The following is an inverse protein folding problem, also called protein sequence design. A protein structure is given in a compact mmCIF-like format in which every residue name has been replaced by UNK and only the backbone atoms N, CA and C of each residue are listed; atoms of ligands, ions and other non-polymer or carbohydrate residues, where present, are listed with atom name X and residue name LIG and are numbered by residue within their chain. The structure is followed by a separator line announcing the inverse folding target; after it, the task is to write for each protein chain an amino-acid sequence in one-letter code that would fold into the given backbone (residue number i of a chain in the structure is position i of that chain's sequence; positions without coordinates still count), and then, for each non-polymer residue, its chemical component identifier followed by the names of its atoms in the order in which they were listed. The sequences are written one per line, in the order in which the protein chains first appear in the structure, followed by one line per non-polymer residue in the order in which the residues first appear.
data_IF_545019376179
#
_entry.id   IF_545019376179
#
_cell.length_a   1.000
_cell.length_b   1.000
_cell.length_c   1.000
_cell.angle_alpha   90.00
_cell.angle_beta   90.00
_cell.angle_gamma   90.00
#
_symmetry.space_group_name_H-M   'P 1'
#
loop_
_entity.id
_entity.type
_entity.pdbx_description
1 polymer ?
#
# COMPACT_ATOMS: atom_id res chain seq x y z
N UNK A 1 -82.85 29.59 -17.56
CA UNK A 1 -83.64 30.66 -16.46
C UNK A 1 -82.29 30.36 -15.30
N UNK A 2 -81.58 31.36 -15.30
CA UNK A 2 -80.75 31.92 -14.00
C UNK A 2 -80.08 30.98 -12.94
N UNK A 3 -78.73 31.43 -12.93
CA UNK A 3 -77.92 30.51 -11.98
C UNK A 3 -78.19 30.67 -10.06
N UNK A 4 -77.14 29.97 -9.85
CA UNK A 4 -76.63 30.53 -8.25
C UNK A 4 -75.35 29.73 -8.20
N UNK A 5 -74.30 30.38 -8.27
CA UNK A 5 -73.15 29.35 -7.51
C UNK A 5 -72.89 29.67 -5.84
N UNK A 6 -72.12 28.75 -5.74
CA UNK A 6 -70.95 28.66 -4.44
C UNK A 6 -69.78 28.30 -4.23
N UNK A 7 -68.67 28.51 -4.98
CA UNK A 7 -67.47 27.92 -4.87
C UNK A 7 -66.85 29.00 -3.28
N UNK A 8 -65.88 27.95 -2.47
CA UNK A 8 -65.15 27.91 -1.54
C UNK A 8 -64.41 26.54 -1.29
N UNK A 9 -63.15 26.27 -1.96
CA UNK A 9 -61.49 26.79 -1.84
C UNK A 9 -61.11 26.05 -0.65
N UNK A 10 -60.35 25.24 -0.64
CA UNK A 10 -59.21 24.81 0.28
C UNK A 10 -58.48 24.00 0.62
N UNK A 11 -57.70 23.48 -0.33
CA UNK A 11 -56.60 22.75 0.54
C UNK A 11 -56.46 21.34 0.94
N UNK A 12 -55.67 20.32 -0.07
CA UNK A 12 -54.51 19.86 0.03
C UNK A 12 -54.49 18.95 1.31
N UNK A 13 -53.36 17.87 1.10
CA UNK A 13 -52.87 16.79 1.76
C UNK A 13 -53.65 15.33 2.08
N UNK A 14 -53.09 14.13 1.30
CA UNK A 14 -53.25 13.02 2.04
C UNK A 14 -52.05 12.73 2.91
N UNK A 15 -52.12 12.20 4.14
CA UNK A 15 -51.49 11.70 5.37
C UNK A 15 -52.02 10.80 5.92
N UNK A 16 -51.31 9.32 5.78
CA UNK A 16 -52.04 8.52 6.68
C UNK A 16 -51.18 6.62 6.39
N UNK A 17 -49.65 7.12 6.50
CA UNK A 17 -48.73 6.30 6.70
C UNK A 17 -48.35 6.06 7.76
N UNK A 18 -49.13 5.29 8.31
CA UNK A 18 -48.06 4.45 9.65
C UNK A 18 -46.74 3.48 9.34
N UNK A 19 -45.63 3.84 9.25
CA UNK A 19 -45.31 3.21 11.18
C UNK A 19 -44.00 4.19 11.50
N UNK A 20 -44.69 4.62 13.14
CA UNK A 20 -43.67 4.83 14.15
C UNK A 20 -42.96 3.85 14.92
N UNK A 21 -42.28 3.37 14.25
CA UNK A 21 -41.19 2.56 15.30
C UNK A 21 -39.20 3.31 15.04
N UNK A 22 -39.27 4.63 15.14
CA UNK A 22 -37.89 4.96 14.94
C UNK A 22 -37.44 5.68 16.65
N UNK A 23 -37.12 4.63 17.09
CA UNK A 23 -36.67 5.12 18.69
C UNK A 23 -36.02 4.11 18.90
N UNK A 24 -34.80 4.04 19.34
CA UNK A 24 -33.66 2.84 19.73
C UNK A 24 -32.77 2.25 18.59
N UNK A 25 -32.54 2.78 17.79
CA UNK A 25 -30.61 2.17 17.17
C UNK A 25 -29.72 3.13 18.21
N UNK A 26 -29.87 2.36 18.71
CA UNK A 26 -28.64 2.20 19.73
C UNK A 26 -27.63 2.57 18.68
N UNK A 27 -26.71 3.67 19.19
CA UNK A 27 -25.50 4.02 18.60
C UNK A 27 -24.73 3.19 18.51
N UNK A 28 -24.43 1.72 17.60
CA UNK A 28 -23.50 1.22 17.48
C UNK A 28 -22.52 1.43 16.27
N UNK A 29 -21.61 2.24 16.11
CA UNK A 29 -20.66 2.12 14.74
C UNK A 29 -20.25 1.48 15.42
N UNK A 30 -20.08 0.31 15.19
CA UNK A 30 -19.46 -1.23 15.09
C UNK A 30 -18.30 -0.52 13.86
N UNK A 31 -17.07 -0.28 14.46
CA UNK A 31 -16.13 0.59 13.78
C UNK A 31 -15.27 -0.39 13.14
N UNK A 32 -15.47 -0.71 11.57
CA UNK A 32 -15.03 -1.71 10.93
C UNK A 32 -13.55 -1.26 10.11
N UNK A 33 -12.67 -1.59 11.45
CA UNK A 33 -11.50 -1.95 10.96
C UNK A 33 -11.23 -2.35 9.76
N UNK A 34 -10.38 -1.77 8.92
CA UNK A 34 -9.73 -3.00 7.82
C UNK A 34 -8.41 -3.48 8.23
N UNK A 35 -8.48 -4.58 7.68
CA UNK A 35 -7.50 -5.52 8.18
C UNK A 35 -5.87 -4.93 8.17
N UNK A 36 -5.69 -4.49 6.70
CA UNK A 36 -4.91 -3.28 6.68
C UNK A 36 -4.79 -2.37 8.21
N UNK A 37 -5.86 -1.89 8.73
CA UNK A 37 -5.47 -0.91 9.42
C UNK A 37 -5.01 -1.80 11.00
N UNK A 38 -6.02 -2.89 11.17
CA UNK A 38 -5.46 -3.53 12.13
C UNK A 38 -4.06 -4.03 12.17
N UNK A 39 -3.57 -4.52 11.48
CA UNK A 39 -2.02 -4.59 11.25
C UNK A 39 -1.00 -3.96 11.51
N UNK A 40 -1.52 -2.50 11.07
CA UNK A 40 -0.77 -1.34 11.11
C UNK A 40 -0.75 -0.72 12.35
N UNK A 41 -2.04 -0.84 13.20
CA UNK A 41 -1.70 -0.60 14.68
C UNK A 41 -0.88 -1.79 15.50
N UNK A 42 -1.16 -2.90 15.13
CA UNK A 42 -0.30 -3.31 16.05
C UNK A 42 1.23 -3.65 15.42
N UNK A 43 1.38 -3.11 14.26
CA UNK A 43 3.23 -3.08 14.18
C UNK A 43 3.53 -1.83 15.24
N UNK A 44 2.70 -1.04 15.03
CA UNK A 44 3.27 0.21 15.83
C UNK A 44 3.43 0.32 17.45
N UNK A 45 2.34 -0.71 17.64
CA UNK A 45 2.26 -0.68 18.97
C UNK A 45 3.65 -1.72 19.43
N UNK A 46 3.45 -2.83 18.37
CA UNK A 46 4.62 -4.07 18.93
C UNK A 46 6.37 -2.92 18.46
N UNK A 47 6.16 -1.88 17.66
CA UNK A 47 7.77 -1.28 17.42
C UNK A 47 7.94 -0.24 18.51
N UNK A 48 6.89 0.29 19.05
CA UNK A 48 7.31 1.22 20.39
C UNK A 48 7.56 0.29 21.18
N UNK A 49 7.10 -1.12 21.61
CA UNK A 49 7.45 -1.67 22.76
C UNK A 49 8.98 -2.22 22.46
N UNK A 50 9.09 -2.45 21.20
CA UNK A 50 10.55 -2.83 20.91
C UNK A 50 12.19 -2.01 20.93
N UNK A 51 10.96 -0.34 21.08
CA UNK A 51 12.08 0.68 21.03
C UNK A 51 12.39 0.77 19.40
N UNK A 52 11.74 0.10 18.59
CA UNK A 52 12.36 -0.26 17.02
C UNK A 52 11.41 0.92 16.33
N UNK A 53 11.83 2.08 15.32
CA UNK A 53 11.72 3.00 14.81
C UNK A 53 10.74 2.27 13.61
N UNK A 54 9.59 2.34 13.63
CA UNK A 54 8.58 1.93 12.41
C UNK A 54 8.62 2.53 11.07
N UNK A 55 9.55 3.21 10.80
CA UNK A 55 9.93 4.04 9.39
C UNK A 55 9.06 2.43 8.56
N UNK A 56 8.04 3.13 7.73
CA UNK A 56 7.04 1.88 6.69
C UNK A 56 8.32 2.15 5.75
N UNK A 57 9.34 1.88 5.38
CA UNK A 57 10.07 1.36 4.57
C UNK A 57 9.59 0.09 4.05
N UNK A 58 8.63 0.15 3.45
CA UNK A 58 7.94 -0.89 2.50
C UNK A 58 8.85 -0.55 1.48
N UNK A 59 9.70 -1.95 1.67
CA UNK A 59 11.32 -2.47 0.65
C UNK A 59 10.64 -2.25 -0.68
N UNK A 60 10.69 -1.18 -1.08
CA UNK A 60 10.48 -0.76 -2.48
C UNK A 60 11.68 -1.06 -3.38
N UNK A 61 11.03 -2.77 -4.06
CA UNK A 61 11.68 -3.55 -4.73
C UNK A 61 11.71 -2.78 -5.57
N UNK A 62 12.73 -2.58 -6.82
CA UNK A 62 12.51 -2.66 -8.44
C UNK A 62 12.81 -3.39 -9.40
N UNK A 63 13.07 -3.73 -10.42
CA UNK A 63 12.72 -4.81 -11.33
C UNK A 63 14.70 -4.05 -12.18
N UNK A 64 15.25 -4.86 -12.60
CA UNK A 64 16.00 -4.54 -13.16
C UNK A 64 16.03 -3.25 -14.65
N UNK A 65 15.65 -3.56 -15.15
CA UNK A 65 14.98 -2.56 -16.16
C UNK A 65 15.01 -0.92 -15.38
N UNK A 66 14.17 -0.81 -13.97
CA UNK A 66 14.34 0.87 -13.56
C UNK A 66 15.14 0.59 -12.73
N UNK A 67 15.62 -0.12 -12.21
CA UNK A 67 17.37 -0.40 -11.14
C UNK A 67 18.48 0.23 -11.84
N UNK A 68 18.84 0.04 -12.81
CA UNK A 68 19.69 0.20 -13.77
C UNK A 68 20.35 1.39 -13.66
N UNK A 69 19.14 2.37 -14.22
CA UNK A 69 19.27 3.93 -13.77
C UNK A 69 19.34 4.82 -12.29
N UNK A 70 18.78 3.67 -11.92
CA UNK A 70 18.63 4.63 -10.22
C UNK A 70 19.68 4.34 -9.78
N UNK A 71 20.59 3.60 -10.54
CA UNK A 71 21.82 2.46 -9.34
C UNK A 71 22.99 3.76 -10.26
N UNK A 72 22.92 4.74 -11.31
CA UNK A 72 23.95 5.17 -12.06
C UNK A 72 24.76 4.58 -13.14
N UNK A 73 24.26 3.02 -13.35
CA UNK A 73 24.36 2.16 -14.69
C UNK A 73 23.78 2.64 -15.57
N UNK A 74 24.53 2.84 -17.12
CA UNK A 74 24.04 3.00 -18.27
C UNK A 74 23.18 1.94 -19.05
N UNK A 75 23.84 0.45 -18.60
CA UNK A 75 23.15 -0.26 -19.03
C UNK A 75 22.40 -1.86 -17.85
N UNK A 76 21.82 -2.40 -18.20
CA UNK A 76 20.47 -3.49 -17.36
C UNK A 76 21.38 -4.28 -17.02
N UNK A 77 22.39 -4.86 -18.17
CA UNK A 77 23.74 -5.76 -18.29
C UNK A 77 24.76 -5.61 -17.20
N UNK A 78 24.96 -4.50 -16.59
CA UNK A 78 25.87 -4.03 -16.49
C UNK A 78 25.28 -4.38 -14.54
N UNK A 79 24.27 -4.34 -14.31
CA UNK A 79 23.73 -4.43 -12.83
C UNK A 79 23.47 -6.02 -12.72
N UNK A 80 23.45 -6.90 -13.83
CA UNK A 80 23.36 -8.21 -13.84
C UNK A 80 24.71 -8.81 -13.36
N UNK A 81 25.69 -7.90 -13.96
CA UNK A 81 27.17 -8.87 -14.14
C UNK A 81 27.26 -8.36 -12.66
N UNK A 82 26.85 -6.98 -11.84
CA UNK A 82 27.08 -6.25 -10.37
C UNK A 82 26.85 -7.82 -9.52
N UNK A 83 25.50 -8.19 -9.69
CA UNK A 83 25.12 -9.55 -8.84
C UNK A 83 25.84 -10.47 -9.21
N UNK A 84 26.19 -11.06 -10.49
CA UNK A 84 26.90 -12.49 -10.93
C UNK A 84 28.47 -12.20 -10.10
N UNK A 85 28.76 -10.79 -10.25
CA UNK A 85 30.32 -10.72 -9.66
C UNK A 85 29.88 -11.15 -7.82
N UNK A 86 28.97 -10.46 -7.07
CA UNK A 86 28.92 -10.50 -5.95
C UNK A 86 28.91 -9.61 -4.90
N UNK A 87 28.77 -8.38 -6.04
CA UNK A 87 29.12 -6.88 -5.56
C UNK A 87 27.97 -6.62 -4.99
N UNK A 88 26.90 -6.73 -5.42
CA UNK A 88 25.26 -6.45 -5.26
C UNK A 88 25.01 -8.34 -4.64
N UNK A 89 24.36 -8.37 -4.06
CA UNK A 89 23.95 -9.77 -2.79
C UNK A 89 22.41 -10.38 -2.74
N UNK A 90 22.11 -11.71 -3.30
CA UNK A 90 20.75 -12.08 -3.16
C UNK A 90 20.34 -12.35 -1.69
N UNK A 91 19.11 -12.15 -1.53
CA UNK A 91 18.88 -12.20 -0.03
C UNK A 91 19.21 -10.78 0.69
N UNK A 92 20.08 -9.92 0.20
CA UNK A 92 20.34 -8.79 0.87
C UNK A 92 19.64 -7.75 0.32
N UNK A 93 20.42 -6.69 -0.62
CA UNK A 93 20.29 -6.09 -1.45
C UNK A 93 19.74 -6.17 -2.83
N UNK A 94 19.46 -7.33 -3.34
CA UNK A 94 18.90 -8.04 -4.44
C UNK A 94 17.84 -9.30 -3.70
N UNK A 95 16.77 -9.28 -4.52
CA UNK A 95 15.86 -10.44 -4.81
C UNK A 95 15.68 -11.09 -6.31
N UNK A 96 15.62 -12.51 -5.99
CA UNK A 96 15.05 -13.69 -7.67
C UNK A 96 13.95 -13.62 -7.31
N UNK A 97 12.79 -12.97 -8.25
CA UNK A 97 11.65 -13.31 -8.22
C UNK A 97 11.59 -14.52 -9.45
N UNK A 98 12.52 -14.78 -10.38
CA UNK A 98 12.08 -16.05 -11.55
C UNK A 98 11.27 -16.67 -10.74
N UNK A 99 10.50 -16.73 -11.99
CA UNK A 99 9.53 -18.33 -11.66
C UNK A 99 9.97 -19.60 -11.57
N UNK A 100 9.65 -20.55 -11.44
CA UNK A 100 10.53 -21.75 -10.90
C UNK A 100 9.72 -22.78 -12.46
N UNK A 101 11.71 -22.91 -12.87
CA UNK A 101 11.93 -23.10 -14.36
C UNK A 101 12.30 -22.36 -15.47
N UNK A 102 12.41 -21.21 -14.62
CA UNK A 102 12.75 -19.55 -15.85
C UNK A 102 13.97 -19.95 -15.58
N UNK A 103 15.08 -19.68 -16.88
CA UNK A 103 16.23 -19.80 -17.26
C UNK A 103 16.53 -18.49 -16.93
N UNK A 104 15.99 -17.59 -17.19
CA UNK A 104 16.47 -16.00 -16.92
C UNK A 104 15.93 -15.55 -15.69
N UNK A 105 17.21 -15.07 -14.92
CA UNK A 105 17.33 -14.39 -13.60
C UNK A 105 16.23 -13.27 -13.60
N UNK A 106 15.17 -13.06 -12.31
CA UNK A 106 14.47 -11.91 -12.76
C UNK A 106 14.35 -10.96 -11.52
N UNK A 107 15.84 -10.56 -11.25
CA UNK A 107 16.27 -9.65 -10.04
C UNK A 107 15.18 -8.37 -9.68
N UNK A 108 15.18 -8.20 -8.46
CA UNK A 108 14.43 -7.08 -8.35
C UNK A 108 15.74 -6.24 -7.11
N UNK A 109 15.85 -4.97 -6.85
CA UNK A 109 16.78 -4.32 -6.13
C UNK A 109 16.24 -3.12 -5.27
N UNK A 110 16.93 -2.82 -3.94
CA UNK A 110 16.95 -2.28 -2.99
C UNK A 110 17.84 -1.13 -3.37
N UNK A 111 17.36 -0.18 -3.78
CA UNK A 111 17.82 1.08 -4.48
C UNK A 111 19.20 1.24 -3.16
N UNK A 112 18.36 1.82 -2.04
CA UNK A 112 18.69 2.18 -0.81
C UNK A 112 19.59 1.37 -0.69
N UNK A 113 19.53 -0.23 -0.41
CA UNK A 113 20.87 -0.87 0.30
C UNK A 113 21.42 -0.96 -1.23
N UNK A 114 21.57 -0.83 -2.06
CA UNK A 114 22.60 -1.24 -3.48
C UNK A 114 23.25 0.08 -3.66
N UNK A 115 22.80 1.28 -2.90
CA UNK A 115 23.60 2.75 -3.02
C UNK A 115 24.36 2.72 -1.79
N UNK A 116 24.15 2.17 -0.52
CA UNK A 116 24.76 2.03 0.46
C UNK A 116 25.97 1.28 0.32
N UNK A 117 25.88 0.23 -0.69
CA UNK A 117 26.93 -1.14 -0.73
C UNK A 117 28.05 -0.52 -1.37
N UNK A 118 27.03 0.26 -2.74
CA UNK A 118 28.40 0.70 -3.67
C UNK A 118 28.91 2.01 -3.08
N UNK A 119 28.34 2.60 -1.90
CA UNK A 119 29.89 3.26 -1.27
C UNK A 119 30.46 2.83 -0.42
N UNK A 120 30.34 1.89 0.03
CA UNK A 120 31.01 1.31 0.80
C UNK A 120 32.44 1.01 0.18
N UNK A 121 33.66 0.64 0.90
CA UNK A 121 34.98 0.50 0.56
C UNK A 121 35.28 -1.25 0.15
N UNK A 122 36.29 -1.24 -1.10
CA UNK A 122 35.81 -2.59 -1.74
C UNK A 122 36.48 -3.07 -0.78
N UNK A 123 37.42 -3.00 0.25
CA UNK A 123 38.17 -4.23 1.34
C UNK A 123 36.99 -4.37 2.54
N UNK A 124 35.90 -3.25 2.81
CA UNK A 124 34.85 -3.57 3.89
C UNK A 124 33.55 -4.45 2.80
N UNK A 125 33.64 -5.30 1.54
CA UNK A 125 32.56 -5.41 1.21
C UNK A 125 32.70 -6.97 1.25
N UNK A 126 33.72 -7.67 1.60
CA UNK A 126 33.80 -9.14 2.07
C UNK A 126 33.32 -9.72 3.13
N UNK A 127 32.75 -8.89 4.24
CA UNK A 127 32.34 -9.42 5.57
C UNK A 127 30.93 -9.46 5.40
#
# INVERSE_FOLDING_TARGET
MFDKNKESSGNGTINGRNPNLNGLAEQTIDYLISKSQLKQAVREILAEMLGVDVELNQRKMYPTSKAFKLLGYDRAEQLRDAVASGLLRLGREVEDRRQPAAKLPRYYFDIKRCQKRLAELPEKRWT
#
